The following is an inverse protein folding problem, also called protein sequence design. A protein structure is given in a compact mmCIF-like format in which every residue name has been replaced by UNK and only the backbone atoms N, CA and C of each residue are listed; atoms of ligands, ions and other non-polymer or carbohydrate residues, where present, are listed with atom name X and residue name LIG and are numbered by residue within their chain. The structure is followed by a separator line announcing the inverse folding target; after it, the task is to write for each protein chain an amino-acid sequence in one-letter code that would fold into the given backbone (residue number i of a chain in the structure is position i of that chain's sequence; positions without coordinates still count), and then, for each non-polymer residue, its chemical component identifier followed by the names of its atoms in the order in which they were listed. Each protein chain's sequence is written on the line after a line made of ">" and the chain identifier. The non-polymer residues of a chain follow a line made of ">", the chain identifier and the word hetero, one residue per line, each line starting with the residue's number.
data_IF_874621751634
#
_entry.id   IF_874621751634
#
_cell.length_a   1.000
_cell.length_b   1.000
_cell.length_c   1.000
_cell.angle_alpha   90.00
_cell.angle_beta   90.00
_cell.angle_gamma   90.00
#
_symmetry.space_group_name_H-M   'P 1'
#
loop_
_entity.id
_entity.type
_entity.pdbx_description
1 polymer ?
#
# COMPACT_ATOMS: atom_id res chain seq x y z
N UNK A 1 7.80 31.49 19.94
CA UNK A 1 8.49 30.43 20.75
C UNK A 1 8.31 28.74 19.92
N UNK A 2 9.48 28.74 18.90
CA UNK A 2 9.20 27.40 17.81
C UNK A 2 9.96 26.25 18.70
N UNK A 3 9.85 25.44 19.49
CA UNK A 3 10.51 24.52 19.57
C UNK A 3 10.88 23.76 18.37
N UNK A 4 12.58 23.30 18.14
CA UNK A 4 12.76 22.93 16.80
C UNK A 4 12.65 21.34 17.31
N UNK A 5 11.40 20.89 17.03
CA UNK A 5 11.30 19.26 17.34
C UNK A 5 12.36 18.71 16.18
N UNK A 6 13.02 18.19 16.66
CA UNK A 6 14.60 17.67 16.01
C UNK A 6 14.71 15.81 15.99
N UNK A 7 13.86 15.28 16.94
CA UNK A 7 13.92 13.53 16.88
C UNK A 7 12.17 13.21 16.61
N UNK A 8 12.55 11.91 16.31
CA UNK A 8 11.40 11.04 15.35
C UNK A 8 10.39 11.04 16.40
N UNK A 9 10.96 10.58 17.56
CA UNK A 9 10.47 9.93 18.67
C UNK A 9 9.34 11.14 19.61
N UNK A 10 9.71 12.52 19.59
CA UNK A 10 8.83 13.68 19.50
C UNK A 10 7.77 14.05 18.69
N UNK A 11 7.33 13.10 17.61
CA UNK A 11 6.17 13.48 16.90
C UNK A 11 5.42 12.68 17.57
N UNK A 12 3.64 13.28 17.08
CA UNK A 12 2.87 12.81 17.64
C UNK A 12 2.52 11.37 16.33
N UNK A 13 2.03 9.96 17.47
CA UNK A 13 2.32 8.83 16.78
C UNK A 13 0.89 8.46 16.59
N UNK A 14 1.22 7.80 15.38
CA UNK A 14 0.20 6.82 14.67
C UNK A 14 -1.09 6.16 15.44
N UNK A 15 -2.25 6.60 15.26
CA UNK A 15 -3.25 5.43 16.19
C UNK A 15 -4.28 5.18 15.12
N UNK A 16 -5.25 4.16 15.71
CA UNK A 16 -5.58 3.31 15.07
C UNK A 16 -7.18 4.23 15.46
N UNK A 17 -6.99 4.82 16.54
CA UNK A 17 -8.55 5.44 16.82
C UNK A 17 -8.22 6.99 16.49
N UNK A 18 -9.73 7.59 15.63
CA UNK A 18 -9.30 8.75 14.34
C UNK A 18 -9.68 10.35 15.42
N UNK A 19 -8.65 10.74 15.04
CA UNK A 19 -8.27 11.98 15.84
C UNK A 19 -9.43 13.32 15.73
N UNK A 20 -10.48 13.20 14.95
CA UNK A 20 -11.61 14.07 14.75
C UNK A 20 -12.44 13.96 13.68
N UNK A 21 -13.02 14.49 13.17
CA UNK A 21 -14.28 14.41 11.93
C UNK A 21 -13.12 14.92 10.99
N UNK A 22 -13.26 13.87 9.70
CA UNK A 22 -12.69 14.13 8.35
C UNK A 22 -13.34 15.49 7.96
N UNK A 23 -12.70 16.55 7.90
CA UNK A 23 -13.46 17.84 6.60
C UNK A 23 -13.19 17.82 5.22
N UNK A 24 -12.38 17.46 4.88
CA UNK A 24 -11.30 17.59 3.68
C UNK A 24 -10.72 15.99 3.38
N UNK A 25 -10.84 15.54 2.19
CA UNK A 25 -10.51 15.13 1.38
C UNK A 25 -8.95 15.88 0.26
N UNK A 26 -7.95 15.62 0.95
CA UNK A 26 -6.68 16.69 0.37
C UNK A 26 -6.40 15.71 -0.77
N UNK A 27 -6.07 14.47 -1.30
CA UNK A 27 -5.83 13.22 -2.09
C UNK A 27 -5.54 12.36 -1.79
N UNK A 28 -4.69 11.36 -2.38
CA UNK A 28 -3.79 10.12 -2.12
C UNK A 28 -2.53 10.49 -2.03
N UNK A 29 -1.79 9.92 -0.87
CA UNK A 29 -0.28 10.47 -0.62
C UNK A 29 0.25 9.45 -1.14
N UNK A 30 1.25 9.78 -2.10
CA UNK A 30 2.48 8.55 -2.04
C UNK A 30 3.57 8.49 -1.38
N UNK A 31 4.33 7.80 -0.95
CA UNK A 31 5.59 8.03 -0.57
C UNK A 31 6.77 7.10 -1.46
N UNK A 32 8.08 7.43 -1.33
CA UNK A 32 8.85 5.97 -1.55
C UNK A 32 9.88 6.38 -0.56
N UNK A 33 10.81 5.29 0.34
CA UNK A 33 11.36 5.26 1.15
C UNK A 33 12.72 4.87 0.06
N UNK A 34 14.07 5.60 0.23
CA UNK A 34 15.57 4.93 -0.40
C UNK A 34 16.23 4.30 0.39
N UNK A 35 15.64 3.62 1.65
CA UNK A 35 16.76 3.34 2.84
C UNK A 35 15.93 1.63 2.90
N UNK A 36 14.72 1.42 2.79
CA UNK A 36 14.11 0.02 3.03
C UNK A 36 14.87 -1.14 2.28
N UNK A 37 15.46 -1.95 3.11
CA UNK A 37 16.34 -3.20 2.37
C UNK A 37 14.98 -5.05 2.68
N UNK A 38 14.82 -4.59 3.70
CA UNK A 38 14.22 -5.82 4.40
C UNK A 38 13.05 -6.47 3.43
N UNK A 39 12.50 -5.24 2.78
CA UNK A 39 11.33 -5.78 1.81
C UNK A 39 11.65 -6.34 0.44
N UNK A 40 12.49 -6.20 -0.14
CA UNK A 40 13.41 -7.08 -0.75
C UNK A 40 13.38 -8.45 -1.20
N UNK A 41 13.20 -9.05 -0.44
CA UNK A 41 13.49 -10.63 -0.99
C UNK A 41 12.50 -11.43 -1.52
N UNK A 42 11.03 -11.81 -1.14
CA UNK A 42 10.31 -12.16 -1.74
C UNK A 42 9.10 -11.92 -2.35
N UNK A 43 8.71 -9.97 -1.87
CA UNK A 43 7.31 -9.70 -2.61
C UNK A 43 7.84 -8.77 -3.62
N UNK A 44 8.98 -8.23 -3.85
CA UNK A 44 9.52 -7.42 -4.84
C UNK A 44 9.69 -7.91 -6.71
N UNK A 45 10.31 -9.41 -6.30
CA UNK A 45 10.32 -9.98 -7.96
C UNK A 45 9.42 -9.47 -8.61
N UNK A 46 8.37 -10.03 -8.08
CA UNK A 46 6.44 -9.77 -9.27
C UNK A 46 6.20 -8.43 -9.42
N UNK A 47 6.49 -7.63 -8.36
CA UNK A 47 6.12 -5.68 -8.45
C UNK A 47 7.68 -5.61 -9.46
N UNK A 48 8.24 -6.02 -8.84
CA UNK A 48 10.13 -5.60 -10.22
C UNK A 48 9.50 -5.75 -11.36
N UNK A 49 8.52 -7.13 -12.22
CA UNK A 49 8.82 -7.79 -13.12
C UNK A 49 7.44 -6.60 -13.76
N UNK A 50 6.44 -6.18 -12.72
CA UNK A 50 5.42 -6.01 -13.42
C UNK A 50 5.99 -4.17 -13.48
N UNK A 51 6.23 -3.71 -12.64
CA UNK A 51 7.09 -2.20 -12.85
C UNK A 51 7.85 -2.37 -14.16
N UNK A 52 9.16 -3.15 -14.60
CA UNK A 52 9.67 -3.16 -15.52
C UNK A 52 8.55 -3.71 -16.76
N UNK A 53 7.47 -4.39 -16.97
CA UNK A 53 6.64 -4.59 -18.34
C UNK A 53 6.06 -3.48 -18.06
N UNK A 54 5.21 -2.66 -17.17
CA UNK A 54 4.92 -1.23 -17.49
C UNK A 54 5.84 -0.41 -17.66
N UNK A 55 7.56 -0.36 -17.71
CA UNK A 55 7.80 0.28 -18.24
C UNK A 55 8.65 1.42 -17.21
N UNK A 56 8.45 0.98 -15.94
CA UNK A 56 8.64 1.54 -14.73
C UNK A 56 9.95 1.15 -13.69
N UNK A 57 10.60 0.56 -14.51
CA UNK A 57 12.38 -0.02 -14.13
C UNK A 57 13.01 1.04 -13.76
N UNK A 58 13.92 0.02 -12.81
CA UNK A 58 14.69 0.98 -11.95
C UNK A 58 16.07 1.56 -12.83
N UNK A 59 16.29 3.27 -12.62
CA UNK A 59 17.17 3.82 -13.73
C UNK A 59 17.85 4.89 -12.46
N UNK A 60 19.37 4.38 -12.67
CA UNK A 60 19.70 5.12 -11.61
C UNK A 60 19.97 6.53 -11.82
N UNK A 61 19.56 7.31 -12.99
CA UNK A 61 18.88 8.85 -12.92
C UNK A 61 17.45 8.90 -12.45
N UNK A 62 16.36 8.02 -12.25
CA UNK A 62 15.09 8.47 -11.93
C UNK A 62 14.60 8.33 -10.59
N UNK A 63 13.73 9.13 -9.88
CA UNK A 63 13.25 8.85 -8.57
C UNK A 63 13.07 7.40 -8.08
N UNK A 64 13.14 6.99 -7.04
CA UNK A 64 12.46 6.03 -6.85
C UNK A 64 10.98 5.92 -6.75
N UNK A 65 10.51 4.94 -6.90
CA UNK A 65 9.04 4.46 -7.25
C UNK A 65 8.48 4.29 -5.66
N UNK A 66 7.26 4.66 -5.69
CA UNK A 66 6.41 4.66 -4.51
C UNK A 66 6.50 3.20 -4.23
N UNK A 67 6.40 2.86 -2.56
CA UNK A 67 6.27 1.54 -2.42
C UNK A 67 5.18 2.04 -1.45
N UNK A 68 4.62 3.33 -0.71
CA UNK A 68 3.05 2.95 -0.18
C UNK A 68 2.48 4.42 -0.20
N UNK A 69 1.02 3.77 0.11
CA UNK A 69 0.11 5.07 -0.23
C UNK A 69 -0.65 4.98 0.77
N UNK A 70 -1.35 6.28 1.02
CA UNK A 70 -2.69 6.53 2.04
C UNK A 70 -3.39 7.42 1.49
N UNK A 71 -4.44 8.07 1.85
CA UNK A 71 -5.15 9.04 1.67
C UNK A 71 -5.14 10.46 2.77
N UNK A 72 -4.98 11.45 2.09
CA UNK A 72 -4.24 12.43 3.02
C UNK A 72 -5.60 13.33 2.86
N UNK A 73 -5.82 13.54 4.37
CA UNK A 73 -7.20 14.27 4.89
C UNK A 73 -6.67 15.41 5.81
N UNK A 74 -7.93 16.38 5.69
CA UNK A 74 -7.67 17.42 6.61
C UNK A 74 -9.25 17.41 7.58
N UNK A 75 -8.82 17.28 9.02
CA UNK A 75 -9.50 17.10 9.67
C UNK A 75 -9.79 18.48 10.67
N UNK A 76 -10.60 18.52 11.85
CA UNK A 76 -11.46 19.12 12.76
C UNK A 76 -10.01 20.24 13.09
N UNK A 77 -9.74 21.47 13.15
CA UNK A 77 -9.30 22.25 13.74
C UNK A 77 -7.80 22.41 12.89
N UNK A 78 -8.14 22.54 11.42
CA UNK A 78 -6.75 22.26 10.37
C UNK A 78 -5.86 21.59 10.40
N UNK A 79 -5.93 20.45 11.09
CA UNK A 79 -4.84 19.15 10.87
C UNK A 79 -5.26 18.55 10.11
N UNK A 80 -3.87 17.98 9.57
CA UNK A 80 -3.68 17.23 8.34
C UNK A 80 -3.21 15.90 8.55
N UNK A 81 -3.75 14.97 8.24
CA UNK A 81 -3.57 13.26 8.28
C UNK A 81 -3.79 12.67 7.07
N UNK A 82 -2.46 11.40 7.08
CA UNK A 82 -3.00 10.43 6.00
C UNK A 82 -3.46 9.05 7.01
N UNK A 83 -4.55 8.61 6.64
CA UNK A 83 -5.37 7.57 6.67
C UNK A 83 -4.41 6.20 5.77
N UNK A 84 -3.77 5.20 6.60
CA UNK A 84 -3.36 4.38 5.64
C UNK A 84 -2.69 3.21 6.26
N UNK A 85 -2.81 2.20 5.97
CA UNK A 85 -2.29 0.86 6.18
C UNK A 85 -0.68 0.78 6.67
N UNK A 86 -0.66 0.74 8.01
CA UNK A 86 0.47 0.08 8.55
C UNK A 86 1.04 -1.30 9.25
N UNK A 87 2.27 -1.61 8.34
CA UNK A 87 2.35 -3.12 9.12
C UNK A 87 3.74 -2.53 10.37
N UNK A 88 3.04 -3.36 11.30
CA UNK A 88 3.74 -3.47 12.78
C UNK A 88 4.78 -4.85 12.42
N UNK A 89 5.76 -4.74 13.68
CA UNK A 89 6.59 -5.78 13.65
C UNK A 89 6.04 -7.25 12.73
N UNK A 90 6.92 -8.33 12.83
CA UNK A 90 6.58 -10.05 12.22
C UNK A 90 5.71 -10.64 12.67
N UNK A 91 5.36 -9.71 14.46
CA UNK A 91 4.08 -10.39 15.10
C UNK A 91 3.01 -9.37 15.01
N UNK A 92 3.10 -8.56 14.74
CA UNK A 92 1.84 -7.53 14.24
C UNK A 92 1.45 -7.33 12.97
N UNK A 93 2.36 -8.02 11.80
CA UNK A 93 2.29 -8.76 10.47
C UNK A 93 0.72 -9.41 10.28
N UNK A 94 0.00 -9.58 11.31
CA UNK A 94 -1.35 -10.40 11.60
C UNK A 94 -2.23 -9.07 12.32
N UNK A 95 -1.76 -7.94 12.47
CA UNK A 95 -2.64 -6.75 12.67
C UNK A 95 -2.61 -5.81 12.04
N UNK A 96 -2.69 -5.68 10.73
CA UNK A 96 -3.20 -5.21 9.64
C UNK A 96 -4.18 -4.43 10.30
N UNK A 97 -3.63 -2.61 10.56
CA UNK A 97 -4.48 -1.83 11.02
C UNK A 97 -4.50 -0.44 10.29
N UNK A 98 -5.53 0.00 10.03
CA UNK A 98 -6.17 1.57 9.58
C UNK A 98 -5.42 2.68 10.71
N UNK A 99 -4.51 2.94 10.09
CA UNK A 99 -3.93 4.41 11.20
C UNK A 99 -4.02 5.42 10.59
N UNK A 100 -4.57 6.31 11.90
CA UNK A 100 -4.33 8.00 11.54
C UNK A 100 -2.85 8.21 11.86
N UNK A 101 -1.91 8.96 10.92
CA UNK A 101 -1.00 9.61 11.09
C UNK A 101 -0.74 10.63 10.85
N UNK A 102 -0.66 11.83 11.81
CA UNK A 102 0.05 13.09 11.57
C UNK A 102 0.61 13.13 10.00
N UNK A 103 0.11 14.08 9.28
CA UNK A 103 1.20 14.18 8.28
C UNK A 103 2.71 14.53 8.41
N UNK A 104 3.02 15.11 9.82
CA UNK A 104 4.84 15.36 9.78
C UNK A 104 5.30 14.23 10.04
N UNK A 105 4.37 13.03 11.19
CA UNK A 105 4.67 12.04 10.93
C UNK A 105 4.95 10.75 9.98
N UNK A 106 4.23 10.95 8.97
CA UNK A 106 4.41 10.34 7.85
C UNK A 106 5.11 10.50 6.77
N UNK A 107 5.36 11.75 6.81
CA UNK A 107 6.74 12.32 5.97
C UNK A 107 8.21 12.22 6.72
N UNK A 108 8.58 11.90 7.76
CA UNK A 108 9.29 12.02 8.89
C UNK A 108 9.73 10.42 8.34
N UNK A 109 8.94 9.34 8.01
CA UNK A 109 9.69 7.47 6.97
C UNK A 109 10.12 8.06 6.42
N UNK A 110 10.18 8.71 5.67
CA UNK A 110 10.64 8.68 4.15
C UNK A 110 12.13 8.12 4.16
N UNK A 111 12.81 8.54 5.18
CA UNK A 111 14.16 8.43 5.29
C UNK A 111 15.42 8.70 4.21
N UNK A 112 14.67 10.43 3.78
CA UNK A 112 15.31 10.23 2.72
C UNK A 112 14.65 10.57 1.63
N UNK A 113 13.74 9.73 1.22
CA UNK A 113 13.14 10.01 -0.23
C UNK A 113 11.78 10.90 -0.77
N UNK A 114 10.91 10.51 -0.68
CA UNK A 114 9.93 11.60 -0.92
C UNK A 114 8.44 11.61 -0.97
N UNK A 115 7.52 12.04 -0.61
CA UNK A 115 6.30 12.09 -0.42
C UNK A 115 5.18 13.13 -1.45
N UNK A 116 4.49 12.82 -2.06
CA UNK A 116 3.79 13.63 -3.08
C UNK A 116 1.84 13.23 -3.05
N UNK A 117 0.88 14.24 -2.78
CA UNK A 117 -0.19 14.15 -2.48
C UNK A 117 -1.42 14.81 -4.29
N UNK A 118 -1.93 13.90 -4.36
CA UNK A 118 -2.25 14.00 -5.89
C UNK A 118 -3.92 14.12 -5.58
N UNK A 119 -4.58 15.02 -6.02
CA UNK A 119 -6.10 14.88 -5.77
C UNK A 119 -6.84 13.79 -6.61
N UNK A 120 -7.36 13.59 -5.83
CA UNK A 120 -8.25 12.17 -5.65
C UNK A 120 -9.39 11.97 -7.07
N UNK A 121 -9.22 13.30 -7.48
CA UNK A 121 -10.22 13.71 -9.18
C UNK A 121 -9.42 13.21 -10.14
N UNK A 122 -7.97 13.19 -9.82
CA UNK A 122 -7.17 12.92 -10.97
C UNK A 122 -7.48 11.59 -11.50
N UNK A 123 -7.73 10.51 -10.74
CA UNK A 123 -7.62 8.98 -10.87
C UNK A 123 -9.23 8.67 -11.51
N UNK A 124 -8.66 7.73 -12.63
CA UNK A 124 -9.76 7.19 -13.61
C UNK A 124 -11.08 7.18 -12.53
N UNK A 125 -12.41 7.20 -12.82
CA UNK A 125 -13.52 7.11 -12.25
C UNK A 125 -13.78 7.52 -10.67
N UNK A 126 -12.67 8.34 -10.54
CA UNK A 126 -13.33 9.35 -9.86
C UNK A 126 -13.60 11.12 -9.82
N UNK A 127 -15.02 11.29 -8.81
CA UNK A 127 -15.22 12.58 -9.28
C UNK A 127 -16.05 12.83 -8.20
N UNK A 128 -16.35 14.59 -7.75
CA UNK A 128 -16.37 15.27 -6.34
C UNK A 128 -17.83 14.27 -6.06
N UNK A 129 -18.64 13.41 -6.41
CA UNK A 129 -19.46 12.51 -5.39
C UNK A 129 -18.69 11.34 -4.79
N UNK A 130 -17.98 10.57 -5.62
CA UNK A 130 -16.87 9.75 -5.24
C UNK A 130 -15.96 10.35 -4.09
N UNK A 131 -15.73 11.54 -3.85
CA UNK A 131 -14.84 12.22 -2.66
C UNK A 131 -15.66 12.57 -1.60
N UNK A 132 -16.75 12.75 -2.15
CA UNK A 132 -17.95 13.11 -0.62
C UNK A 132 -18.14 11.64 -0.07
N UNK A 133 -18.52 10.92 -1.31
CA UNK A 133 -19.08 9.24 -0.55
C UNK A 133 -17.10 8.89 0.36
N UNK A 134 -16.48 9.35 -0.39
CA UNK A 134 -15.05 8.73 0.69
C UNK A 134 -15.12 9.27 2.17
N UNK A 135 -14.84 11.05 1.44
CA UNK A 135 -15.33 11.78 3.27
C UNK A 135 -16.21 11.33 4.15
N UNK A 136 -17.68 10.96 3.87
CA UNK A 136 -18.34 10.54 4.94
C UNK A 136 -18.10 8.77 5.29
N UNK A 137 -17.42 7.70 4.56
CA UNK A 137 -17.11 6.39 4.78
C UNK A 137 -15.80 6.57 5.56
N UNK A 138 -15.04 7.67 5.81
CA UNK A 138 -14.20 7.73 6.44
C UNK A 138 -14.68 8.20 7.98
N UNK A 139 -15.28 8.97 7.84
CA UNK A 139 -16.38 9.80 8.93
C UNK A 139 -17.15 8.42 9.50
N UNK A 140 -17.01 7.24 8.99
CA UNK A 140 -18.25 6.02 9.68
C UNK A 140 -17.36 4.82 9.54
N UNK A 141 -15.56 5.32 9.17
CA UNK A 141 -15.01 3.72 9.29
C UNK A 141 -14.89 3.45 11.07
N UNK A 142 -15.19 1.68 11.26
CA UNK A 142 -15.41 1.79 12.52
C UNK A 142 -13.63 0.84 12.73
N UNK A 143 -13.23 1.53 14.24
CA UNK A 143 -11.79 1.00 14.48
C UNK A 143 -11.45 -0.07 14.53
N UNK A 144 -11.18 -0.87 13.20
CA UNK A 144 -11.49 -2.33 13.35
C UNK A 144 -9.91 -2.84 12.77
N UNK A 145 -8.68 -3.34 13.51
CA UNK A 145 -8.62 -4.32 12.56
C UNK A 145 -8.39 -4.43 11.08
N UNK A 146 -7.65 -4.18 9.79
CA UNK A 146 -8.37 -4.25 8.14
C UNK A 146 -7.04 -5.76 8.16
N UNK A 147 -7.35 -7.13 8.60
CA UNK A 147 -7.26 -8.29 8.58
C UNK A 147 -7.00 -8.31 6.65
N UNK A 148 -5.95 -9.07 6.25
CA UNK A 148 -5.79 -9.09 5.05
C UNK A 148 -5.75 -8.02 3.81
N UNK A 149 -5.77 -6.70 4.08
CA UNK A 149 -5.58 -5.75 3.13
C UNK A 149 -4.17 -4.73 2.64
N UNK A 150 -3.61 -5.09 1.58
CA UNK A 150 -2.39 -3.54 1.10
C UNK A 150 -2.63 -2.39 1.29
N UNK A 151 -2.34 -1.74 1.46
CA UNK A 151 -2.25 -0.13 1.51
C UNK A 151 -3.02 0.34 0.06
N UNK A 152 -2.72 -0.18 -0.96
CA UNK A 152 -3.43 0.06 -2.09
C UNK A 152 -5.32 -0.68 -1.97
N UNK A 153 -5.19 -1.77 -1.22
CA UNK A 153 -6.83 -2.47 -0.75
C UNK A 153 -7.49 -1.41 -0.13
N UNK A 154 -6.90 -1.03 1.04
CA UNK A 154 -7.70 0.08 2.20
C UNK A 154 -7.79 1.21 1.04
N UNK A 155 -6.97 1.73 0.19
CA UNK A 155 -7.62 3.11 -0.71
C UNK A 155 -8.59 2.82 -0.96
N UNK A 156 -8.62 1.96 -1.99
CA UNK A 156 -9.56 1.91 -3.49
C UNK A 156 -10.86 0.88 -2.38
N UNK A 157 -11.00 0.00 -1.21
CA UNK A 157 -12.17 0.32 -0.48
C UNK A 157 -12.59 1.56 -0.02
N UNK A 158 -11.78 2.53 0.54
CA UNK A 158 -12.50 3.75 0.81
C UNK A 158 -12.86 4.48 -0.20
N UNK A 159 -12.61 4.38 -1.21
CA UNK A 159 -13.04 4.98 -2.49
C UNK A 159 -14.60 4.04 -3.38
N UNK A 160 -14.93 3.18 -1.90
CA UNK A 160 -16.10 2.73 -2.69
C UNK A 160 -15.90 1.49 -3.65
N UNK A 161 -14.44 0.52 -3.07
CA UNK A 161 -14.86 -0.44 -4.02
C UNK A 161 -13.62 -0.67 -5.64
N UNK A 162 -13.88 0.95 -5.51
CA UNK A 162 -13.23 1.34 -7.43
C UNK A 162 -11.48 1.12 -7.50
N UNK A 163 -11.21 0.66 -8.47
CA UNK A 163 -9.76 0.25 -9.30
C UNK A 163 -9.29 1.61 -9.22
N UNK A 164 -8.21 1.65 -8.67
CA UNK A 164 -7.32 3.18 -8.32
C UNK A 164 -6.05 2.74 -8.79
N UNK A 165 -5.43 1.31 -8.79
CA UNK A 165 -4.72 0.57 -8.74
C UNK A 165 -4.67 -0.17 -10.74
N UNK A 166 -3.91 -0.53 -11.01
CA UNK A 166 -3.56 -1.17 -12.05
C UNK A 166 -3.26 -2.96 -11.70
N UNK A 167 -3.73 -3.68 -12.93
CA UNK A 167 -3.83 -4.90 -12.76
C UNK A 167 -2.37 -5.67 -12.87
N UNK A 168 -1.87 -6.67 -12.27
CA UNK A 168 -0.21 -7.05 -12.64
C UNK A 168 0.16 -7.20 -14.18
N UNK A 169 0.81 -6.36 -14.44
CA UNK A 169 1.27 -6.52 -15.78
C UNK A 169 1.41 -7.95 -16.51
N UNK A 170 2.53 -8.66 -15.76
CA UNK A 170 2.96 -9.85 -15.63
C UNK A 170 1.72 -11.22 -16.00
N UNK A 171 1.28 -10.95 -14.84
CA UNK A 171 -0.59 -11.82 -14.54
C UNK A 171 -0.87 -11.68 -15.68
N UNK A 172 -1.12 -10.52 -16.34
CA UNK A 172 -1.99 -10.46 -17.40
C UNK A 172 -1.44 -10.85 -19.09
N UNK A 173 -0.03 -10.56 -18.74
CA UNK A 173 0.70 -11.26 -20.34
C UNK A 173 0.92 -13.26 -19.93
N UNK A 174 0.45 -13.02 -19.17
CA UNK A 174 0.36 -15.08 -19.07
C UNK A 174 -0.90 -15.33 -19.23
N UNK A 175 -2.23 -15.07 -19.37
CA UNK A 175 -3.47 -15.00 -19.32
C UNK A 175 -3.89 -14.80 -18.28
N UNK A 176 -3.73 -14.67 -16.73
CA UNK A 176 -4.57 -14.43 -15.74
C UNK A 176 -4.84 -12.99 -15.39
N UNK A 177 -6.15 -12.80 -14.73
CA UNK A 177 -6.07 -12.03 -14.09
C UNK A 177 -6.56 -11.83 -12.98
N UNK A 178 -4.51 -11.31 -12.34
CA UNK A 178 -5.02 -11.22 -11.10
C UNK A 178 -4.28 -9.70 -10.69
N UNK A 179 -4.68 -9.61 -9.28
CA UNK A 179 -4.84 -7.65 -8.89
C UNK A 179 -3.31 -7.76 -8.00
N UNK A 180 -2.60 -6.45 -8.03
CA UNK A 180 -1.44 -6.42 -7.90
C UNK A 180 -1.41 -5.39 -7.03
N UNK A 181 -1.34 -5.04 -5.78
CA UNK A 181 -1.40 -3.97 -4.69
C UNK A 181 0.05 -2.86 -4.53
N UNK A 182 0.41 -2.85 -6.04
CA UNK A 182 1.49 -1.72 -6.03
C UNK A 182 1.20 -0.69 -6.38
N UNK A 183 1.65 0.40 -5.17
CA UNK A 183 1.81 2.08 -5.01
C UNK A 183 1.90 2.46 -6.22
N UNK A 184 3.12 1.66 -7.03
CA UNK A 184 3.43 2.40 -8.47
C UNK A 184 2.76 2.34 -9.44
N UNK A 185 1.67 1.76 -9.50
CA UNK A 185 1.04 1.66 -10.47
C UNK A 185 -0.36 2.19 -10.87
N UNK A 186 -0.71 3.26 -10.31
CA UNK A 186 -1.86 3.85 -10.24
C UNK A 186 -2.39 4.50 -11.26
N UNK A 187 -3.87 4.77 -11.56
CA UNK A 187 -4.35 4.96 -12.82
C UNK A 187 -4.76 6.22 -12.67
N UNK A 188 -4.01 7.16 -13.35
CA UNK A 188 -4.00 8.66 -13.55
C UNK A 188 -4.89 8.31 -14.48
N UNK A 189 -5.59 9.73 -14.39
CA UNK A 189 -6.63 10.07 -15.93
C UNK A 189 -5.67 10.19 -17.14
N UNK A 190 -6.00 9.83 -18.59
CA UNK A 190 -4.93 10.39 -19.32
C UNK A 190 -4.98 11.85 -19.65
N UNK A 191 -6.11 12.35 -19.39
CA UNK A 191 -5.98 13.79 -19.28
C UNK A 191 -5.53 14.77 -18.30
N UNK A 192 -5.09 14.10 -17.21
CA UNK A 192 -4.98 15.30 -16.17
C UNK A 192 -3.28 15.44 -16.14
N UNK A 193 -2.64 16.78 -15.81
CA UNK A 193 -1.80 17.68 -15.65
C UNK A 193 -1.57 17.45 -14.22
N UNK A 194 -0.43 16.97 -13.51
CA UNK A 194 -0.17 17.30 -11.91
C UNK A 194 0.77 18.36 -12.05
N UNK A 195 1.65 18.73 -11.01
CA UNK A 195 2.73 19.39 -11.01
C UNK A 195 3.61 19.54 -11.18
N UNK A 196 4.78 19.99 -11.80
CA UNK A 196 6.27 19.58 -12.20
C UNK A 196 6.69 18.18 -11.37
N UNK A 197 6.39 18.77 -10.09
CA UNK A 197 6.95 17.66 -9.13
C UNK A 197 6.88 16.42 -8.64
N UNK A 198 5.32 16.28 -9.05
CA UNK A 198 4.03 15.10 -8.99
C UNK A 198 4.49 14.20 -10.00
N UNK A 199 4.65 14.64 -11.36
CA UNK A 199 4.30 14.44 -12.43
C UNK A 199 6.03 13.78 -12.77
N UNK A 200 7.29 14.31 -12.53
CA UNK A 200 8.81 13.57 -12.32
C UNK A 200 8.36 12.58 -11.17
N UNK A 201 8.57 12.90 -9.89
CA UNK A 201 8.42 11.99 -8.97
C UNK A 201 7.36 10.25 -8.78
N UNK A 202 6.41 10.67 -9.95
CA UNK A 202 5.30 9.17 -9.66
C UNK A 202 5.47 8.78 -11.55
N UNK A 203 6.30 9.56 -12.39
CA UNK A 203 6.28 9.22 -13.49
C UNK A 203 5.33 9.01 -14.05
N UNK A 204 4.40 10.24 -14.07
CA UNK A 204 2.50 10.28 -14.26
C UNK A 204 2.35 10.13 -15.63
N UNK A 205 3.54 10.54 -16.65
CA UNK A 205 3.47 10.34 -18.13
C UNK A 205 3.08 8.40 -18.38
N UNK A 206 3.75 7.67 -17.78
CA UNK A 206 3.74 6.48 -17.53
C UNK A 206 2.75 6.18 -16.79
N UNK A 207 2.35 6.84 -16.32
CA UNK A 207 1.17 6.22 -15.27
C UNK A 207 -0.55 6.66 -15.95
N UNK A 208 -0.86 7.21 -17.09
CA UNK A 208 -1.53 7.97 -17.70
C UNK A 208 -1.43 6.92 -19.37
N UNK A 209 -0.58 5.90 -19.58
CA UNK A 209 -0.43 5.16 -20.30
C UNK A 209 -0.82 3.93 -20.26
N UNK A 210 -0.79 3.62 -18.70
CA UNK A 210 -1.69 1.92 -18.36
C UNK A 210 -2.77 1.33 -18.69
N UNK A 211 -3.09 0.66 -18.77
CA UNK A 211 -4.42 0.06 -19.43
C UNK A 211 -5.26 -0.09 -18.16
N UNK A 212 -6.29 -0.07 -18.39
CA UNK A 212 -7.58 -0.21 -17.71
C UNK A 212 -7.69 -1.57 -17.09
N UNK A 213 -7.74 -1.49 -16.16
CA UNK A 213 -7.80 -3.09 -14.79
C UNK A 213 -8.83 -4.03 -15.61
N UNK A 214 -8.71 -4.81 -16.23
CA UNK A 214 -9.81 -6.16 -16.57
C UNK A 214 -10.36 -6.51 -15.66
N UNK A 215 -9.39 -6.80 -13.77
CA UNK A 215 -10.42 -7.94 -12.96
C UNK A 215 -11.02 -6.83 -11.83
N UNK A 216 -12.05 -7.09 -11.57
CA UNK A 216 -13.04 -6.88 -10.11
C UNK A 216 -12.20 -6.64 -9.04
N UNK A 217 -12.18 -5.44 -8.40
CA UNK A 217 -11.65 -5.28 -6.81
C UNK A 217 -11.56 -6.20 -5.89
N UNK A 218 -12.45 -6.68 -6.13
CA UNK A 218 -12.41 -8.44 -5.49
C UNK A 218 -11.89 -9.44 -5.82
N UNK A 219 -10.96 -9.24 -6.64
CA UNK A 219 -10.14 -9.94 -7.52
C UNK A 219 -9.01 -10.82 -6.40
N UNK A 220 -8.14 -11.95 -6.85
CA UNK A 220 -7.54 -12.61 -5.91
C UNK A 220 -6.56 -11.13 -5.79
N UNK A 221 -5.91 -11.22 -4.92
CA UNK A 221 -4.74 -10.32 -4.56
C UNK A 221 -3.35 -11.40 -4.62
N UNK A 222 -2.24 -10.79 -5.46
CA UNK A 222 -1.07 -11.67 -5.54
C UNK A 222 -0.35 -11.80 -4.50
N UNK A 223 -0.28 -10.64 -3.53
CA UNK A 223 0.27 -10.61 -2.17
C UNK A 223 -0.04 -11.36 -1.10
N UNK A 224 -1.48 -11.53 -1.18
CA UNK A 224 -2.35 -12.39 0.06
C UNK A 224 -2.20 -13.86 -0.56
N UNK A 225 -2.59 -14.05 -1.47
CA UNK A 225 -2.18 -15.24 -1.82
C UNK A 225 -0.82 -16.43 -1.64
N UNK A 226 0.31 -15.19 -2.01
CA UNK A 226 1.75 -15.44 -1.59
C UNK A 226 1.88 -15.65 -0.15
N UNK A 227 1.40 -14.78 0.53
CA UNK A 227 1.16 -14.75 2.62
C UNK A 227 1.19 -16.48 2.49
N UNK A 228 -0.62 -16.67 2.29
CA UNK A 228 -0.97 -17.81 2.56
C UNK A 228 -0.47 -18.91 2.25
N UNK A 229 0.12 -19.03 1.01
CA UNK A 229 0.49 -20.64 0.24
C UNK A 229 2.10 -20.10 1.60
N UNK A 230 2.79 -19.32 1.69
CA UNK A 230 4.32 -19.20 2.42
C UNK A 230 3.82 -20.09 3.62
N UNK A 231 3.11 -19.63 4.24
CA UNK A 231 2.52 -19.66 5.66
C UNK A 231 1.80 -21.37 5.99
N UNK A 232 1.01 -21.69 4.73
CA UNK A 232 0.71 -23.28 4.78
C UNK A 232 2.21 -24.25 4.02
N UNK A 233 2.36 -23.47 3.34
CA UNK A 233 4.07 -24.01 3.15
C UNK A 233 4.79 -24.79 4.43
N UNK A 234 4.56 -23.42 5.09
CA UNK A 234 5.33 -23.75 6.57
C UNK A 234 5.10 -24.31 7.54
N UNK A 235 3.49 -24.62 7.65
CA UNK A 235 3.12 -25.50 8.63
C UNK A 235 3.26 -26.97 8.32
N UNK A 236 3.10 -27.18 6.49
CA UNK A 236 3.34 -28.37 5.72
C UNK A 236 4.83 -29.15 5.97
N UNK A 237 5.78 -27.82 6.27
CA UNK A 237 7.26 -28.48 6.17
C UNK A 237 7.17 -29.28 7.68
N UNK A 238 6.89 -28.36 8.61
CA UNK A 238 6.65 -28.42 9.85
C UNK A 238 6.51 -30.01 10.48
N UNK A 239 4.70 -30.28 10.14
CA UNK A 239 3.84 -31.29 10.13
C UNK A 239 4.41 -32.35 9.36
N UNK A 240 5.17 -32.45 8.21
CA UNK A 240 6.01 -33.64 7.78
C UNK A 240 7.38 -33.62 8.48
N UNK A 241 7.86 -32.39 9.15
CA UNK A 241 9.10 -32.86 10.01
C UNK A 241 8.95 -33.39 11.22
N UNK A 242 7.97 -33.31 11.79
CA UNK A 242 7.62 -33.65 13.21
C UNK A 242 7.17 -35.19 12.71
N UNK A 243 5.92 -35.67 11.37
CA UNK A 243 5.81 -36.88 11.19
C UNK A 243 6.58 -37.89 10.58
N UNK A 244 7.75 -37.10 9.93
CA UNK A 244 8.89 -37.67 9.68
C UNK A 244 9.51 -38.22 11.57
N UNK A 245 10.08 -37.45 12.42
CA UNK A 245 10.78 -37.51 13.27
C UNK A 245 9.58 -38.52 14.33
N UNK A 246 8.97 -38.59 14.40
CA UNK A 246 8.09 -39.84 14.34
C UNK A 246 8.65 -40.91 14.27
N UNK A 247 8.01 -40.97 12.81
CA UNK A 247 8.99 -42.17 12.86
C UNK A 247 10.44 -42.73 12.63
N UNK A 248 11.16 -41.76 12.58
CA UNK A 248 12.31 -42.52 13.19
C UNK A 248 12.49 -42.64 14.60
N UNK A 249 11.77 -42.05 15.64
CA UNK A 249 11.70 -42.64 16.99
C UNK A 249 11.08 -43.70 17.27
N UNK A 250 10.19 -44.15 16.39
CA UNK A 250 9.71 -45.29 16.38
C UNK A 250 10.43 -46.62 16.28
N UNK A 251 11.14 -46.23 15.18
CA UNK A 251 12.33 -47.39 14.61
C UNK A 251 13.22 -47.59 15.46
N UNK A 252 13.96 -46.30 16.56
CA UNK A 252 14.93 -46.56 16.95
C UNK A 252 14.66 -47.27 18.79
N UNK A 253 13.28 -46.88 18.93
CA UNK A 253 12.76 -47.86 20.20
C UNK A 253 12.37 -49.07 19.92
N UNK A 254 12.65 -50.17 18.70
CA UNK A 254 11.78 -51.17 18.98
C UNK A 254 13.62 -52.25 18.15
N UNK A 255 14.23 -51.84 18.29
CA UNK A 255 15.97 -52.44 18.27
C UNK A 255 16.46 -52.17 19.82
#
# INVERSE_FOLDING_TARGET
>A
MTETITKLKDLPRSSPERPGQVRRLVGIIFQSDQKSVLGSWIIRPVEMLDRRLASLGRSPDKPSLAMHVGIHVLIEGGREFVVEQLFGTPFEDFVDGLNWTPLETFRARDRGGWDVTVPAIAFRGIDDEIVEETINFLNAIPVRPFFDEDCTTMVERAFGKRRLFTDSPAARAIGFGLRVGDPALALLRPDVHLDEKSEFLLRAETLRALPDPVTKWAAPNARLITKRMLFWGTIGLIAFGLLSYRRLRVRTSIG
#
